data_IF_946985351518
#
_entry.id   IF_946985351518
#
_cell.length_a   1.000
_cell.length_b   1.000
_cell.length_c   1.000
_cell.angle_alpha   90.00
_cell.angle_beta   90.00
_cell.angle_gamma   90.00
#
_symmetry.space_group_name_H-M   'P 1'
#
loop_
_entity.id
_entity.type
_entity.pdbx_description
1 polymer ?
#
# COMPACT_ATOMS: atom_id res chain seq x y z
N UNK A 1 -4.19 -12.84 -9.88
CA UNK A 1 -2.69 -13.07 -8.57
C UNK A 1 -2.28 -12.39 -7.79
N UNK A 2 -2.47 -11.77 -7.05
CA UNK A 2 -1.26 -11.18 -6.13
C UNK A 2 -0.30 -11.25 -6.16
N UNK A 3 0.62 -10.04 -5.86
CA UNK A 3 2.57 -9.63 -6.37
C UNK A 3 2.71 -9.16 -7.10
N UNK A 4 3.87 -9.35 -7.45
CA UNK A 4 4.87 -7.97 -8.27
C UNK A 4 4.44 -8.29 -9.70
N UNK A 5 4.14 -7.60 -10.50
CA UNK A 5 4.11 -7.53 -11.87
C UNK A 5 4.66 -6.92 -12.60
N UNK A 6 5.11 -6.87 -13.78
CA UNK A 6 6.19 -6.49 -14.89
C UNK A 6 5.06 -6.20 -16.19
N UNK A 7 4.89 -5.06 -16.75
CA UNK A 7 4.18 -4.98 -18.06
C UNK A 7 6.04 -4.42 -19.06
N UNK A 8 5.82 -5.08 -19.97
CA UNK A 8 7.35 -4.84 -21.25
C UNK A 8 6.38 -3.83 -22.45
N UNK A 9 6.75 -2.82 -22.94
CA UNK A 9 6.46 -2.42 -24.03
C UNK A 9 7.83 -2.54 -25.21
N UNK A 10 6.98 -3.72 -26.23
CA UNK A 10 8.24 -4.41 -26.77
C UNK A 10 7.94 -4.02 -28.17
N UNK A 11 8.99 -3.56 -28.95
CA UNK A 11 8.81 -3.64 -30.66
C UNK A 11 9.91 -4.02 -31.37
N UNK A 12 9.54 -4.96 -32.41
CA UNK A 12 10.60 -5.74 -33.09
C UNK A 12 10.83 -7.09 -32.45
N UNK A 13 10.21 -7.11 -31.60
CA UNK A 13 10.76 -8.57 -30.40
C UNK A 13 12.21 -7.46 -29.58
N UNK A 14 12.21 -6.00 -28.89
CA UNK A 14 13.10 -5.26 -28.38
C UNK A 14 12.61 -4.66 -27.52
N UNK A 15 12.91 -5.02 -26.20
CA UNK A 15 12.37 -4.37 -24.75
C UNK A 15 12.76 -3.13 -24.54
N UNK A 16 11.97 -2.21 -24.91
CA UNK A 16 11.84 -0.69 -24.88
C UNK A 16 12.07 -0.27 -23.46
N UNK A 17 10.65 -0.58 -23.12
CA UNK A 17 10.60 -0.02 -21.66
C UNK A 17 9.68 -1.48 -20.66
N UNK A 18 10.12 -1.64 -19.35
CA UNK A 18 9.22 -2.42 -18.09
C UNK A 18 8.84 -1.26 -17.01
N UNK A 19 7.89 -1.51 -17.20
CA UNK A 19 7.23 -0.92 -15.63
C UNK A 19 6.58 -2.47 -14.48
N UNK A 20 6.80 -1.51 -13.29
CA UNK A 20 5.83 -2.89 -12.40
C UNK A 20 5.75 -2.40 -11.91
N UNK A 21 4.43 -3.11 -11.10
CA UNK A 21 2.93 -2.38 -10.18
C UNK A 21 3.08 -3.84 -9.29
N UNK A 22 2.34 -3.36 -8.52
CA UNK A 22 1.90 -4.18 -7.19
C UNK A 22 0.37 -4.57 -7.35
N UNK A 23 -0.13 -5.88 -6.88
CA UNK A 23 -0.98 -6.47 -6.80
C UNK A 23 -1.25 -6.87 -5.62
N UNK A 24 -1.33 -6.28 -4.44
CA UNK A 24 -1.63 -6.72 -2.76
C UNK A 24 -2.42 -7.45 -2.70
N UNK A 25 -2.53 -9.22 -1.82
CA UNK A 25 -3.76 -9.70 -1.12
C UNK A 25 -4.29 -8.72 -0.67
N UNK A 26 -5.67 -9.03 -0.34
CA UNK A 26 -6.56 -8.39 0.83
C UNK A 26 -6.84 -9.52 2.50
N UNK A 27 -6.49 -8.90 3.28
CA UNK A 27 -6.50 -8.91 4.44
C UNK A 27 -7.94 -8.95 5.06
N UNK A 28 -8.85 -7.98 4.58
CA UNK A 28 -10.15 -7.52 4.98
C UNK A 28 -11.72 -7.40 4.30
N UNK A 29 -12.50 -8.12 4.35
CA UNK A 29 -13.81 -8.32 3.39
C UNK A 29 -14.63 -7.49 4.46
N UNK A 30 -15.50 -6.19 4.03
CA UNK A 30 -16.43 -5.68 4.54
C UNK A 30 -15.62 -5.16 5.68
N UNK A 31 -14.84 -5.21 5.97
CA UNK A 31 -13.61 -4.39 7.77
C UNK A 31 -13.69 -5.70 8.27
N UNK A 32 -13.92 -6.55 8.23
CA UNK A 32 -13.62 -7.51 9.08
C UNK A 32 -12.09 -8.59 8.27
N UNK A 33 -11.41 -9.25 9.33
CA UNK A 33 -10.69 -10.05 8.44
C UNK A 33 -10.92 -11.17 8.05
N UNK A 34 -10.00 -11.47 6.90
CA UNK A 34 -10.42 -12.60 6.49
C UNK A 34 -10.53 -14.18 7.09
N UNK A 35 -11.46 -14.56 7.51
CA UNK A 35 -11.73 -15.63 8.33
C UNK A 35 -10.81 -16.92 7.35
N UNK A 36 -10.78 -17.30 6.59
CA UNK A 36 -9.78 -17.48 5.36
C UNK A 36 -9.29 -17.23 4.21
N UNK A 37 -7.99 -18.00 3.70
CA UNK A 37 -7.35 -17.93 2.82
C UNK A 37 -7.51 -17.29 1.56
N UNK A 38 -7.09 -16.00 1.42
CA UNK A 38 -7.27 -15.49 -0.07
C UNK A 38 -7.57 -16.39 -1.31
N UNK A 39 -7.06 -17.25 -1.46
CA UNK A 39 -7.13 -18.42 -2.72
C UNK A 39 -8.85 -19.50 -2.24
N UNK A 40 -9.10 -19.22 -1.32
CA UNK A 40 -10.40 -19.78 -0.93
C UNK A 40 -11.56 -18.94 -1.51
N UNK A 41 -11.61 -17.81 -1.91
CA UNK A 41 -12.08 -16.69 -2.34
C UNK A 41 -12.01 -16.27 -3.42
N UNK A 42 -10.79 -16.93 -4.01
CA UNK A 42 -10.68 -16.01 -5.39
C UNK A 42 -11.26 -17.72 -6.94
N UNK A 43 -11.02 -18.38 -6.15
CA UNK A 43 -11.51 -19.45 -6.79
C UNK A 43 -12.91 -19.44 -7.69
N UNK A 44 -13.94 -17.80 -7.27
CA UNK A 44 -14.74 -17.63 -7.78
C UNK A 44 -14.97 -16.84 -9.24
N UNK A 45 -13.35 -16.89 -9.08
CA UNK A 45 -13.42 -15.78 -10.93
C UNK A 45 -13.15 -16.94 -11.79
N UNK A 46 -14.30 -17.36 -12.39
CA UNK A 46 -13.83 -18.88 -13.83
C UNK A 46 -12.74 -17.49 -14.89
N UNK A 47 -11.86 -17.58 -14.76
CA UNK A 47 -10.59 -16.89 -15.86
C UNK A 47 -9.74 -18.46 -16.42
N UNK A 48 -9.81 -18.32 -17.82
CA UNK A 48 -8.94 -19.85 -18.28
C UNK A 48 -7.63 -19.91 -18.35
N UNK A 49 -7.07 -20.34 -17.37
CA UNK A 49 -5.86 -19.96 -17.02
C UNK A 49 -4.86 -20.93 -17.69
N UNK A 50 -4.59 -20.84 -19.17
CA UNK A 50 -4.08 -21.68 -19.78
C UNK A 50 -2.34 -21.12 -19.71
N UNK A 51 -2.09 -20.03 -19.07
CA UNK A 51 -0.89 -19.78 -19.74
C UNK A 51 0.32 -19.91 -18.81
N UNK A 52 -0.18 -19.91 -17.46
CA UNK A 52 0.76 -19.80 -16.53
C UNK A 52 1.65 -20.76 -15.66
N UNK A 53 1.10 -21.94 -15.88
CA UNK A 53 1.36 -23.32 -15.26
C UNK A 53 2.66 -24.00 -15.19
N UNK A 54 3.80 -23.55 -15.64
CA UNK A 54 5.20 -23.75 -15.72
C UNK A 54 6.47 -23.02 -15.01
N UNK A 55 6.06 -21.81 -14.45
CA UNK A 55 6.88 -20.71 -14.16
C UNK A 55 7.01 -20.73 -13.03
N UNK A 56 8.92 -20.40 -12.69
CA UNK A 56 8.85 -20.72 -10.50
C UNK A 56 7.71 -19.73 -9.89
N UNK A 57 7.14 -18.62 -10.80
CA UNK A 57 6.36 -17.89 -10.07
C UNK A 57 4.85 -18.52 -9.01
N UNK A 58 4.64 -19.30 -9.84
CA UNK A 58 3.69 -20.07 -9.40
C UNK A 58 3.71 -21.44 -8.42
N UNK A 59 4.81 -21.48 -8.18
CA UNK A 59 5.09 -22.23 -7.42
C UNK A 59 4.93 -21.56 -5.98
N UNK A 60 5.96 -20.53 -6.12
CA UNK A 60 5.70 -19.29 -4.81
C UNK A 60 4.40 -18.85 -5.15
N UNK A 61 3.77 -18.58 -5.76
CA UNK A 61 2.62 -18.25 -5.24
C UNK A 61 1.23 -18.93 -4.58
N UNK A 62 1.49 -20.60 -5.00
CA UNK A 62 0.67 -21.12 -4.75
C UNK A 62 0.78 -21.31 -3.36
N UNK A 63 1.80 -21.16 -2.88
CA UNK A 63 1.93 -21.49 -1.23
C UNK A 63 1.87 -20.01 -0.88
N UNK A 64 1.54 -19.03 -1.24
CA UNK A 64 1.34 -17.64 -1.11
C UNK A 64 -0.14 -17.48 -0.33
N UNK A 65 -1.00 -17.88 -1.41
CA UNK A 65 -2.33 -17.45 -1.44
C UNK A 65 -2.82 -18.51 -0.46
N UNK A 66 -2.15 -19.50 -0.22
CA UNK A 66 -3.17 -20.05 1.43
C UNK A 66 -2.63 -19.69 2.69
N UNK A 67 -2.09 -18.50 2.37
CA UNK A 67 -1.73 -17.85 3.65
C UNK A 67 -3.13 -17.12 4.32
N UNK A 68 -3.06 -17.53 5.90
CA UNK A 68 -3.97 -16.20 6.33
C UNK A 68 -3.71 -15.76 7.69
N UNK A 69 -4.47 -14.80 8.12
CA UNK A 69 -3.46 -14.25 9.63
C UNK A 69 -2.69 -13.46 9.48
N UNK A 70 -1.52 -13.50 10.38
CA UNK A 70 -0.12 -13.04 10.94
C UNK A 70 0.80 -13.44 9.77
N UNK A 71 0.36 -14.89 8.89
CA UNK A 71 1.32 -14.87 7.58
C UNK A 71 0.63 -14.34 6.80
N UNK A 72 -0.09 -14.08 6.08
CA UNK A 72 -0.59 -13.38 5.20
C UNK A 72 -0.97 -11.88 5.18
N UNK A 73 -0.34 -10.93 6.68
CA UNK A 73 -0.06 -9.89 7.06
C UNK A 73 1.67 -9.80 6.58
N UNK A 74 2.50 -10.74 7.24
CA UNK A 74 3.88 -10.64 6.85
C UNK A 74 4.32 -10.81 5.28
N UNK A 75 3.21 -11.42 4.51
CA UNK A 75 3.05 -11.39 3.16
C UNK A 75 3.19 -10.10 2.29
N UNK A 76 2.02 -9.75 3.32
CA UNK A 76 1.99 -8.14 2.79
C UNK A 76 2.63 -6.89 2.59
N UNK A 77 3.38 -7.11 4.11
CA UNK A 77 4.56 -6.39 4.02
C UNK A 77 5.73 -6.58 3.73
N UNK A 78 5.96 -8.18 3.58
CA UNK A 78 7.17 -8.18 2.03
C UNK A 78 6.86 -7.84 0.58
N UNK A 79 5.52 -7.96 -0.08
CA UNK A 79 5.28 -7.53 -0.96
C UNK A 79 5.08 -5.80 -0.97
N UNK A 80 4.81 -5.12 0.02
CA UNK A 80 4.34 -3.70 0.07
C UNK A 80 6.23 -3.15 -0.29
N UNK A 81 6.67 -3.39 1.28
CA UNK A 81 8.05 -3.28 1.29
C UNK A 81 8.81 -3.03 -0.16
N UNK A 82 8.84 -3.59 -1.01
CA UNK A 82 9.82 -3.55 -2.55
C UNK A 82 9.29 -2.28 -3.26
N UNK A 83 8.35 -1.91 -3.07
CA UNK A 83 7.62 -0.67 -3.65
C UNK A 83 7.03 0.66 -2.69
N UNK A 84 7.30 0.64 -1.47
CA UNK A 84 6.94 1.44 -0.59
C UNK A 84 7.86 1.39 0.59
N UNK A 85 8.32 2.69 0.74
CA UNK A 85 9.13 3.25 1.91
C UNK A 85 8.54 3.78 3.16
N UNK A 86 9.16 3.62 4.21
CA UNK A 86 8.77 4.57 5.38
C UNK A 86 9.69 5.43 4.85
N UNK A 87 9.54 6.75 5.10
CA UNK A 87 10.35 7.97 5.16
C UNK A 87 10.23 8.37 6.08
N UNK A 88 9.55 8.94 6.56
CA UNK A 88 8.87 9.51 8.07
C UNK A 88 7.99 9.32 8.77
N UNK A 89 7.81 9.32 10.06
CA UNK A 89 6.83 9.39 11.02
C UNK A 89 6.87 10.79 12.00
N UNK A 90 5.53 11.20 12.90
CA UNK A 90 5.61 12.31 13.22
C UNK A 90 4.57 11.80 14.49
N UNK A 91 4.68 12.71 15.80
CA UNK A 91 3.21 12.48 16.67
C UNK A 91 2.62 13.56 16.81
N UNK A 92 1.59 13.27 16.71
CA UNK A 92 0.43 14.04 17.24
C UNK A 92 0.40 14.58 18.46
N UNK A 93 0.32 14.02 19.44
CA UNK A 93 0.32 14.09 20.98
C UNK A 93 1.74 14.44 21.64
N UNK A 94 1.91 15.82 21.76
CA UNK A 94 2.63 16.24 22.51
C UNK A 94 2.83 15.60 23.92
N UNK A 95 4.59 14.88 24.37
CA UNK A 95 4.76 14.56 25.80
C UNK A 95 4.09 12.78 25.74
N UNK A 96 3.35 12.08 25.23
CA UNK A 96 2.65 11.08 25.56
C UNK A 96 3.49 9.77 24.78
N UNK A 97 4.63 9.37 24.06
CA UNK A 97 5.16 8.38 22.80
C UNK A 97 6.14 8.28 23.74
N UNK A 98 5.79 6.97 24.65
CA UNK A 98 7.34 6.28 25.18
C UNK A 98 8.15 6.33 24.06
N UNK A 99 7.97 6.59 22.61
CA UNK A 99 8.95 6.23 21.09
C UNK A 99 9.58 8.13 21.36
N UNK A 100 10.96 8.15 22.17
CA UNK A 100 10.75 9.97 22.18
C UNK A 100 11.82 10.37 20.42
N UNK A 101 11.64 9.25 19.80
CA UNK A 101 12.43 9.80 18.69
C UNK A 101 11.65 9.97 17.02
N UNK A 102 10.19 10.48 17.82
CA UNK A 102 9.34 11.19 16.68
C UNK A 102 8.97 12.58 17.01
N UNK A 103 9.45 13.33 15.70
CA UNK A 103 8.83 14.86 15.68
C UNK A 103 7.72 15.02 16.07
N UNK A 104 7.25 15.95 16.58
CA UNK A 104 6.14 17.14 16.64
C UNK A 104 5.40 16.63 14.70
N UNK A 105 4.39 16.49 14.88
CA UNK A 105 3.61 16.15 13.71
C UNK A 105 3.11 17.83 12.94
N UNK A 106 2.89 18.67 13.98
CA UNK A 106 3.04 20.21 13.49
C UNK A 106 4.09 21.02 13.03
N UNK A 107 5.26 20.32 13.55
CA UNK A 107 6.72 20.94 12.99
C UNK A 107 6.95 20.57 11.85
N UNK A 108 6.76 19.01 11.18
CA UNK A 108 6.79 18.44 10.23
C UNK A 108 6.26 18.66 8.89
N UNK A 109 7.26 19.27 7.84
CA UNK A 109 6.52 20.11 6.59
C UNK A 109 5.84 19.12 6.11
N UNK A 110 5.88 17.17 5.52
CA UNK A 110 5.04 16.99 5.09
C UNK A 110 3.84 16.52 5.41
N UNK A 111 4.04 16.93 7.04
CA UNK A 111 2.67 15.80 7.49
C UNK A 111 1.26 17.01 7.23
N UNK A 112 0.29 16.36 7.11
CA UNK A 112 -1.13 16.90 6.91
C UNK A 112 -1.13 18.39 8.35
N UNK A 113 -0.47 17.83 9.52
CA UNK A 113 -1.14 18.85 10.77
C UNK A 113 0.25 19.96 10.96
N UNK A 114 0.98 19.97 9.61
CA UNK A 114 1.79 21.15 9.45
C UNK A 114 0.87 22.79 9.06
N UNK A 115 0.83 24.13 9.19
CA UNK A 115 0.12 24.74 9.42
C UNK A 115 0.35 25.03 7.86
N UNK A 116 -0.71 25.23 7.34
CA UNK A 116 -1.09 25.66 5.69
C UNK A 116 -1.93 27.05 5.90
N UNK A 117 -1.65 28.29 5.73
CA UNK A 117 -2.23 29.39 6.23
C UNK A 117 -2.91 29.45 4.71
N UNK A 118 -2.73 28.60 3.75
CA UNK A 118 -3.29 29.17 2.51
C UNK A 118 -4.49 28.51 2.58
N UNK A 119 -4.80 27.45 2.98
CA UNK A 119 -5.83 26.94 3.26
C UNK A 119 -7.26 26.90 4.64
N UNK A 120 -6.43 27.42 5.06
CA UNK A 120 -7.00 27.88 6.70
C UNK A 120 -7.75 28.99 6.66
N UNK A 121 -9.29 28.68 6.71
CA UNK A 121 -10.46 29.87 6.92
C UNK A 121 -10.48 30.89 8.52
N UNK A 122 -9.40 32.07 8.78
CA UNK A 122 -9.45 32.76 9.92
C UNK A 122 -10.67 33.45 10.16
N UNK A 123 -11.05 34.33 10.92
CA UNK A 123 -11.73 35.25 11.17
C UNK A 123 -11.40 36.51 10.15
N UNK A 124 -12.70 37.02 10.05
CA UNK A 124 -12.40 37.92 8.74
C UNK A 124 -12.01 39.34 9.73
N UNK A 125 -11.30 39.70 8.46
CA UNK A 125 -10.28 41.14 8.85
C UNK A 125 -11.19 42.38 8.81
N UNK A 126 -10.88 43.22 9.63
CA UNK A 126 -11.48 44.93 9.01
C UNK A 126 -11.38 45.01 7.98
N UNK A 127 -10.92 44.38 6.66
CA UNK A 127 -11.24 45.30 5.83
C UNK A 127 -12.27 44.42 4.91
N UNK A 128 -13.10 43.63 5.95
CA UNK A 128 -14.04 42.68 5.19
C UNK A 128 -13.58 41.34 4.08
N UNK A 129 -12.46 40.95 4.54
CA UNK A 129 -11.73 40.18 3.80
C UNK A 129 -11.26 38.61 5.04
N UNK A 130 -11.05 37.79 4.57
CA UNK A 130 -11.00 36.41 5.20
C UNK A 130 -8.84 35.80 4.76
N UNK A 131 -8.38 36.25 6.19
CA UNK A 131 -6.89 35.89 5.45
C UNK A 131 -6.52 34.49 4.53
#
# INVERSE_FOLDING_TARGET
MPGLWKVRLELNSKVYKTLEFLVTPLYYDGAVPLSSPPAVNAKRMNHSDTVLTKSENYKEWSHNVVKDGPELLNWIDQLVSRFWSVQAGCSVLEGSSSCSSFPSCHESKWSTYFPDPKSELGPVQSNGRIP
#
